data_IF_437914237767
#
_entry.id   IF_437914237767
#
_cell.length_a   1.000
_cell.length_b   1.000
_cell.length_c   1.000
_cell.angle_alpha   90.00
_cell.angle_beta   90.00
_cell.angle_gamma   90.00
#
_symmetry.space_group_name_H-M   'P 1'
#
loop_
_entity.id
_entity.type
_entity.pdbx_description
1 polymer ?
#
# COMPACT_ATOMS: atom_id res chain seq x y z
N UNK A 1 -15.19 -18.73 14.70
CA UNK A 1 -15.05 -18.36 13.26
C UNK A 1 -13.92 -18.36 12.86
N UNK A 2 -13.67 -18.65 11.52
CA UNK A 2 -12.48 -18.88 11.01
C UNK A 2 -12.10 -17.39 9.98
N UNK A 3 -11.45 -16.66 10.86
CA UNK A 3 -11.31 -15.11 9.92
C UNK A 3 -10.38 -15.59 9.44
N UNK A 4 -9.30 -16.46 9.05
CA UNK A 4 -8.42 -16.09 8.05
C UNK A 4 -8.78 -15.88 6.51
N UNK A 5 -9.67 -16.67 6.52
CA UNK A 5 -10.28 -16.55 4.72
C UNK A 5 -10.54 -15.22 4.18
N UNK A 6 -10.71 -13.79 4.54
CA UNK A 6 -10.94 -12.82 4.28
C UNK A 6 -10.34 -11.81 3.87
N UNK A 7 -8.59 -12.08 4.54
CA UNK A 7 -7.66 -10.87 4.77
C UNK A 7 -7.33 -10.58 3.31
N UNK A 8 -7.38 -11.19 2.11
CA UNK A 8 -6.87 -10.67 0.76
C UNK A 8 -8.05 -10.54 -0.12
N UNK A 9 -9.23 -10.42 0.11
CA UNK A 9 -10.65 -10.21 -0.50
C UNK A 9 -10.57 -8.68 -0.66
N UNK A 10 -10.56 -7.99 -1.55
CA UNK A 10 -10.59 -6.80 -2.46
C UNK A 10 -12.47 -6.24 -1.76
N UNK A 11 -12.40 -5.59 -0.55
CA UNK A 11 -13.67 -5.17 0.17
C UNK A 11 -13.52 -3.95 0.05
N UNK A 12 -14.80 -3.28 -0.53
CA UNK A 12 -15.39 -1.45 -0.18
C UNK A 12 -15.42 -1.58 1.63
N UNK A 13 -15.10 -0.27 2.08
CA UNK A 13 -15.48 0.09 3.22
C UNK A 13 -14.50 -0.09 4.58
N UNK A 14 -14.27 0.56 5.73
CA UNK A 14 -13.62 -0.32 6.97
C UNK A 14 -13.50 -1.46 7.24
N UNK A 15 -13.05 -2.29 6.09
CA UNK A 15 -12.18 -3.40 6.95
C UNK A 15 -10.92 -3.79 6.82
N UNK A 16 -10.66 -4.85 7.27
CA UNK A 16 -9.34 -5.41 7.96
C UNK A 16 -8.49 -5.79 6.61
N UNK A 17 -9.09 -6.06 5.69
CA UNK A 17 -8.58 -6.48 4.36
C UNK A 17 -7.83 -5.11 3.53
N UNK A 18 -9.24 -4.07 3.61
CA UNK A 18 -8.82 -2.68 3.32
C UNK A 18 -7.63 -2.04 4.01
N UNK A 19 -7.87 -2.53 5.01
CA UNK A 19 -6.35 -1.33 6.12
C UNK A 19 -5.04 -2.19 5.51
N UNK A 20 -5.27 -3.68 5.30
CA UNK A 20 -3.79 -4.23 4.90
C UNK A 20 -3.33 -4.00 3.18
N UNK A 21 -4.70 -3.78 2.57
CA UNK A 21 -4.35 -3.68 0.99
C UNK A 21 -3.77 -1.95 0.99
N UNK A 22 -4.47 -1.58 1.32
CA UNK A 22 -4.21 0.38 2.05
C UNK A 22 -2.89 0.44 2.59
N UNK A 23 -2.25 -0.07 3.60
CA UNK A 23 -0.61 -0.17 4.04
C UNK A 23 0.33 -0.73 2.97
N UNK A 24 -0.05 -1.79 2.08
CA UNK A 24 1.15 -2.56 1.09
C UNK A 24 0.76 -1.03 0.08
N UNK A 25 -0.08 -0.24 -0.08
CA UNK A 25 -0.14 0.49 -1.13
C UNK A 25 0.80 1.84 -1.03
N UNK A 26 0.57 2.09 0.55
CA UNK A 26 1.33 3.80 1.15
C UNK A 26 2.68 3.06 0.83
N UNK A 27 3.58 1.64 1.75
CA UNK A 27 4.47 1.60 0.94
C UNK A 27 5.03 1.52 -0.28
N UNK A 28 4.72 1.45 -1.30
CA UNK A 28 4.73 1.24 -2.32
C UNK A 28 4.94 2.69 -2.84
N UNK A 29 4.07 3.25 -2.46
CA UNK A 29 3.86 4.80 -3.20
C UNK A 29 5.42 5.18 -2.17
N UNK A 30 5.40 5.18 -1.07
CA UNK A 30 6.42 5.84 -0.25
C UNK A 30 7.89 5.91 -0.98
N UNK A 31 7.64 4.34 -1.36
CA UNK A 31 9.01 3.74 -1.88
C UNK A 31 9.25 4.56 -3.71
N UNK A 32 7.78 4.66 -4.23
CA UNK A 32 8.25 5.71 -5.53
C UNK A 32 8.45 6.80 -5.24
N UNK A 33 7.90 7.60 -4.40
CA UNK A 33 8.16 9.07 -4.10
C UNK A 33 9.63 8.92 -3.92
N UNK A 34 10.31 8.62 -3.10
CA UNK A 34 11.75 8.24 -2.77
C UNK A 34 12.64 7.90 -4.64
N UNK A 35 12.47 7.21 -5.02
CA UNK A 35 12.85 7.07 -5.94
C UNK A 35 12.73 8.07 -7.18
N UNK A 36 11.47 8.56 -7.02
CA UNK A 36 11.39 10.11 -8.23
C UNK A 36 12.32 11.16 -7.77
N UNK A 37 12.16 11.39 -5.83
CA UNK A 37 12.81 12.43 -5.46
C UNK A 37 14.27 12.27 -5.96
N UNK A 38 15.04 10.82 -5.78
CA UNK A 38 16.04 10.81 -5.62
C UNK A 38 16.40 11.23 -7.29
N UNK A 39 15.69 10.77 -7.93
CA UNK A 39 16.16 10.85 -10.18
C UNK A 39 16.12 12.35 -10.13
N UNK A 40 15.12 12.94 -9.84
CA UNK A 40 14.95 14.63 -9.42
C UNK A 40 16.34 15.31 -9.32
N UNK A 41 16.59 14.56 -8.44
CA UNK A 41 17.71 15.42 -7.21
C UNK A 41 19.01 15.24 -8.05
N UNK A 42 19.31 14.11 -8.78
CA UNK A 42 20.59 14.03 -9.41
C UNK A 42 20.91 14.70 -10.88
N UNK A 43 19.43 14.86 -11.10
CA UNK A 43 19.24 15.59 -12.77
C UNK A 43 19.40 16.99 -12.75
N UNK A 44 19.29 17.70 -11.47
CA UNK A 44 19.41 18.91 -11.41
C UNK A 44 20.83 19.11 -11.00
#
# INVERSE_FOLDING_TARGET
MNFYHKRNIWTWGCSISSEIWNGRLAMLAFIIIFCIEFFFLYQL
#
